data_IF_781751992596
#
_entry.id   IF_781751992596
#
_cell.length_a   1.000
_cell.length_b   1.000
_cell.length_c   1.000
_cell.angle_alpha   90.00
_cell.angle_beta   90.00
_cell.angle_gamma   90.00
#
_symmetry.space_group_name_H-M   'P 1'
#
loop_
_entity.id
_entity.type
_entity.pdbx_description
1 polymer ?
#
# COMPACT_ATOMS: atom_id res chain seq x y z
N UNK A 1 68.92 25.82 27.68
CA UNK A 1 68.81 27.64 27.61
C UNK A 1 68.07 27.57 26.53
N UNK A 2 67.29 28.04 26.55
CA UNK A 2 66.19 28.92 25.75
C UNK A 2 64.90 29.07 26.72
N UNK A 3 65.30 29.95 26.95
CA UNK A 3 64.40 31.56 27.50
C UNK A 3 62.85 31.37 26.87
N UNK A 4 61.87 31.13 27.97
CA UNK A 4 60.90 32.06 28.85
C UNK A 4 60.33 32.37 28.20
N UNK A 5 58.49 32.81 28.43
CA UNK A 5 57.39 32.83 29.43
C UNK A 5 56.31 33.27 28.94
N UNK A 6 55.45 32.99 29.24
CA UNK A 6 54.30 33.94 29.70
C UNK A 6 52.82 33.97 30.62
N UNK A 7 52.89 33.79 31.84
CA UNK A 7 51.92 34.38 32.55
C UNK A 7 50.66 33.75 32.62
N UNK A 8 50.16 33.44 33.65
CA UNK A 8 48.63 33.37 34.43
C UNK A 8 47.97 34.64 34.27
N UNK A 9 46.53 34.61 34.13
CA UNK A 9 45.76 34.56 35.16
C UNK A 9 43.81 34.15 34.34
N UNK A 10 43.36 33.69 35.27
CA UNK A 10 42.07 33.03 35.53
C UNK A 10 40.76 33.94 35.23
N UNK A 11 39.58 33.89 34.11
CA UNK A 11 38.52 34.02 34.48
C UNK A 11 37.05 32.61 34.02
N UNK A 12 37.17 32.16 34.68
CA UNK A 12 35.48 31.59 34.68
C UNK A 12 34.59 32.34 34.77
N UNK A 13 33.99 32.69 33.12
CA UNK A 13 32.07 33.61 33.17
C UNK A 13 31.51 32.60 32.53
N UNK A 14 30.60 31.92 31.97
CA UNK A 14 29.43 31.38 31.58
C UNK A 14 29.16 32.26 30.82
N UNK A 15 28.75 32.25 29.15
CA UNK A 15 27.17 32.58 29.02
C UNK A 15 26.70 31.75 27.78
N UNK A 16 26.24 30.52 27.39
CA UNK A 16 25.42 30.11 26.58
C UNK A 16 24.85 30.50 25.28
N UNK A 17 25.08 30.41 24.47
CA UNK A 17 23.91 30.22 23.26
C UNK A 17 24.24 30.00 21.72
N UNK A 18 23.86 29.23 20.96
CA UNK A 18 24.03 29.12 19.53
C UNK A 18 25.06 27.95 18.77
N UNK A 19 24.93 26.52 19.44
CA UNK A 19 23.62 25.90 18.47
C UNK A 19 23.30 26.00 17.16
N UNK A 20 23.91 25.00 16.38
CA UNK A 20 22.61 24.41 15.61
C UNK A 20 22.52 25.27 14.52
N UNK A 21 22.67 25.95 13.62
CA UNK A 21 22.22 26.96 12.37
C UNK A 21 22.64 26.13 11.22
N UNK A 22 24.23 26.17 10.80
CA UNK A 22 24.37 25.70 9.67
C UNK A 22 24.62 24.42 8.91
N UNK A 23 24.39 23.07 9.48
CA UNK A 23 23.97 22.20 9.18
C UNK A 23 22.63 21.47 8.95
N UNK A 24 21.39 22.19 8.65
CA UNK A 24 20.16 21.81 8.62
C UNK A 24 19.56 22.67 7.16
N UNK A 25 20.41 23.61 6.41
CA UNK A 25 20.19 24.51 5.06
C UNK A 25 19.90 23.43 4.07
N UNK A 26 20.34 22.77 4.16
CA UNK A 26 21.06 21.77 2.62
C UNK A 26 19.86 20.47 2.15
N UNK A 27 19.13 20.22 3.09
CA UNK A 27 17.96 18.64 3.25
C UNK A 27 16.65 19.44 3.06
N UNK A 28 16.13 20.48 2.35
CA UNK A 28 15.05 21.57 2.14
C UNK A 28 14.63 21.48 0.62
N UNK A 29 15.09 20.55 -0.04
CA UNK A 29 14.34 20.85 -1.71
C UNK A 29 14.26 19.48 -2.58
N UNK A 30 14.29 18.68 -2.16
CA UNK A 30 13.40 17.66 -2.48
C UNK A 30 12.24 17.50 -2.22
N UNK A 31 11.53 18.57 -2.57
CA UNK A 31 10.36 18.29 -2.29
C UNK A 31 9.83 16.67 -3.62
N UNK A 32 9.71 15.53 -3.17
CA UNK A 32 9.33 14.87 -3.74
C UNK A 32 7.64 15.02 -3.76
N UNK A 33 7.49 15.39 -5.02
CA UNK A 33 5.97 15.71 -5.25
C UNK A 33 5.18 14.33 -5.41
N UNK A 34 4.80 14.25 -3.71
CA UNK A 34 4.06 12.58 -3.54
C UNK A 34 2.41 13.22 -4.40
N UNK A 35 2.74 12.15 -5.63
CA UNK A 35 1.35 12.14 -6.27
C UNK A 35 0.50 11.14 -5.43
N UNK A 36 -0.79 11.35 -5.31
CA UNK A 36 -1.52 10.62 -4.85
C UNK A 36 -2.38 10.16 -5.82
N UNK A 37 -2.27 9.55 -7.12
CA UNK A 37 -2.89 9.25 -8.46
C UNK A 37 -1.95 7.47 -8.04
N UNK A 38 -2.81 6.72 -8.37
CA UNK A 38 -3.09 5.18 -8.39
C UNK A 38 -3.25 5.00 -9.55
N UNK A 39 -1.57 4.09 -9.27
CA UNK A 39 -1.14 3.81 -10.78
C UNK A 39 -1.54 2.38 -11.16
N UNK A 40 -1.91 1.14 -10.39
CA UNK A 40 -2.40 -0.13 -10.32
C UNK A 40 -2.59 -0.52 -8.45
N UNK A 41 -3.43 -1.45 -8.98
CA UNK A 41 -4.12 -2.02 -7.19
C UNK A 41 -3.44 -3.40 -7.10
N UNK A 42 -3.84 -4.10 -6.40
CA UNK A 42 -2.99 -5.24 -6.06
C UNK A 42 -4.11 -5.82 -5.22
N UNK A 43 -4.78 -7.02 -6.01
CA UNK A 43 -5.67 -7.95 -5.46
C UNK A 43 -4.89 -8.90 -4.76
N UNK A 44 -4.94 -9.62 -3.07
CA UNK A 44 -4.58 -10.48 -2.55
C UNK A 44 -5.06 -11.79 -1.87
N UNK A 45 -5.67 -12.88 -2.55
CA UNK A 45 -6.61 -13.57 -2.10
C UNK A 45 -5.91 -14.65 -1.23
N UNK A 46 -6.73 -14.87 -0.27
CA UNK A 46 -6.33 -15.49 0.73
C UNK A 46 -6.46 -17.44 0.61
N UNK A 47 -5.51 -17.53 -0.32
CA UNK A 47 -5.71 -19.29 -0.98
C UNK A 47 -4.28 -19.11 -1.73
N UNK A 48 -3.87 -20.73 -1.13
CA UNK A 48 -2.18 -21.02 -1.89
C UNK A 48 -2.37 -20.93 -3.50
N UNK A 49 -1.15 -20.38 -4.51
CA UNK A 49 -1.16 -20.75 -5.45
C UNK A 49 -0.89 -21.82 -6.25
N UNK A 50 -1.41 -23.03 -5.69
CA UNK A 50 -0.62 -24.66 -6.22
C UNK A 50 -2.23 -24.37 -6.96
N UNK A 51 -2.16 -24.32 -8.12
CA UNK A 51 -2.48 -24.97 -9.80
C UNK A 51 -4.09 -24.77 -10.22
N UNK A 52 -3.60 -23.81 -11.49
CA UNK A 52 -4.37 -23.45 -11.77
C UNK A 52 -5.51 -24.15 -12.53
N UNK A 53 -5.05 -24.93 -13.08
CA UNK A 53 -5.95 -26.26 -13.81
C UNK A 53 -6.62 -27.32 -12.18
N UNK A 54 -6.55 -26.84 -11.12
CA UNK A 54 -7.20 -27.75 -9.85
C UNK A 54 -8.69 -26.83 -9.70
N UNK A 55 -8.08 -26.15 -9.44
CA UNK A 55 -8.94 -24.69 -9.22
C UNK A 55 -10.48 -25.20 -9.28
N UNK A 56 -11.21 -25.80 -9.97
CA UNK A 56 -12.98 -26.16 -10.10
C UNK A 56 -13.01 -27.23 -8.89
N UNK A 57 -12.27 -27.80 -8.18
CA UNK A 57 -12.06 -28.92 -7.23
C UNK A 57 -11.95 -28.74 -6.09
N UNK A 58 -10.61 -27.96 -6.06
CA UNK A 58 -10.19 -27.33 -4.59
C UNK A 58 -10.63 -26.16 -4.36
N UNK A 59 -11.37 -25.48 -4.74
CA UNK A 59 -12.62 -24.57 -4.12
C UNK A 59 -13.54 -25.01 -3.16
N UNK A 60 -14.05 -26.24 -3.71
CA UNK A 60 -14.54 -26.81 -2.47
C UNK A 60 -14.05 -27.42 -1.56
N UNK A 61 -13.20 -27.78 -1.89
CA UNK A 61 -11.98 -28.09 -0.40
C UNK A 61 -11.59 -27.32 0.97
N UNK A 62 -11.00 -26.11 0.00
CA UNK A 62 -10.40 -25.27 1.11
C UNK A 62 -11.94 -24.56 1.82
N UNK A 63 -12.85 -24.26 0.96
CA UNK A 63 -14.00 -23.73 1.66
C UNK A 63 -14.42 -24.88 2.98
N UNK A 64 -13.84 -25.92 3.28
CA UNK A 64 -14.14 -26.62 4.43
C UNK A 64 -13.85 -25.74 5.93
N UNK A 65 -13.50 -24.66 5.97
CA UNK A 65 -13.76 -23.58 7.10
C UNK A 65 -12.77 -21.76 6.76
N UNK A 66 -12.49 -21.45 5.48
CA UNK A 66 -11.93 -20.28 5.20
C UNK A 66 -12.79 -19.80 4.22
N UNK A 67 -12.91 -18.53 4.06
CA UNK A 67 -13.85 -18.13 3.17
C UNK A 67 -13.58 -16.78 3.08
N UNK A 68 -12.17 -17.15 1.43
CA UNK A 68 -11.93 -16.09 0.62
C UNK A 68 -13.29 -15.06 0.01
N UNK A 69 -13.44 -13.94 0.52
CA UNK A 69 -14.39 -13.11 -0.16
C UNK A 69 -13.93 -12.32 -1.78
N UNK A 70 -12.34 -12.00 -1.95
CA UNK A 70 -12.07 -11.97 -2.94
C UNK A 70 -12.13 -12.65 -3.71
N UNK A 71 -11.90 -14.01 -3.71
CA UNK A 71 -12.41 -15.50 -4.56
C UNK A 71 -13.30 -15.16 -4.81
N UNK A 72 -14.54 -15.04 -4.05
CA UNK A 72 -16.00 -15.07 -4.85
C UNK A 72 -16.46 -14.11 -5.29
N UNK A 73 -15.64 -12.78 -5.68
CA UNK A 73 -15.92 -11.60 -6.62
C UNK A 73 -15.50 -12.16 -7.57
N UNK A 74 -14.41 -12.19 -7.44
CA UNK A 74 -13.54 -12.65 -8.90
C UNK A 74 -14.17 -14.38 -9.75
N UNK A 75 -14.48 -15.22 -9.22
CA UNK A 75 -14.63 -16.41 -9.74
C UNK A 75 -15.76 -16.85 -9.62
N UNK A 76 -16.71 -17.29 -10.61
CA UNK A 76 -17.46 -17.90 -10.50
C UNK A 76 -17.13 -19.63 -9.78
N UNK A 77 -17.97 -20.53 -10.34
CA UNK A 77 -17.59 -21.94 -9.67
C UNK A 77 -17.07 -22.54 -10.46
N UNK A 78 -16.17 -22.36 -11.30
CA UNK A 78 -14.62 -22.78 -12.01
C UNK A 78 -14.11 -21.59 -12.87
N UNK A 79 -14.67 -20.52 -13.03
CA UNK A 79 -13.88 -19.68 -13.99
C UNK A 79 -13.64 -18.50 -13.34
N UNK A 80 -12.70 -17.63 -13.65
CA UNK A 80 -12.85 -15.78 -13.75
C UNK A 80 -14.19 -15.67 -14.48
N UNK A 81 -14.68 -14.55 -13.73
CA UNK A 81 -16.31 -14.54 -13.87
C UNK A 81 -15.85 -13.28 -14.95
N UNK A 82 -16.83 -13.11 -16.40
CA UNK A 82 -17.21 -12.33 -17.71
C UNK A 82 -17.40 -10.84 -16.65
N UNK A 83 -18.09 -10.54 -15.52
CA UNK A 83 -18.41 -9.57 -15.51
C UNK A 83 -17.33 -9.09 -14.37
N UNK A 84 -16.41 -9.57 -13.79
CA UNK A 84 -15.00 -8.90 -12.94
C UNK A 84 -13.84 -8.31 -14.37
N UNK A 85 -14.27 -9.30 -15.79
CA UNK A 85 -13.32 -9.31 -16.95
C UNK A 85 -13.85 -7.46 -17.05
N UNK A 86 -14.67 -7.06 -17.37
CA UNK A 86 -15.68 -5.79 -17.72
C UNK A 86 -15.21 -5.17 -16.69
N UNK A 87 -15.48 -5.37 -15.35
CA UNK A 87 -15.35 -4.38 -14.07
C UNK A 87 -14.23 -3.87 -14.42
N UNK A 88 -12.74 -4.42 -14.36
CA UNK A 88 -11.24 -4.34 -14.29
C UNK A 88 -11.26 -3.36 -15.40
N UNK A 89 -11.81 -3.21 -16.78
CA UNK A 89 -11.85 -2.66 -17.99
C UNK A 89 -11.49 -1.64 -17.77
N UNK A 90 -12.96 -1.32 -16.78
CA UNK A 90 -12.95 0.18 -16.94
C UNK A 90 -13.06 0.35 -15.55
N UNK A 91 -11.74 0.50 -15.00
CA UNK A 91 -11.36 0.94 -13.80
C UNK A 91 -10.23 2.13 -13.80
N UNK A 92 -9.45 2.31 -15.33
CA UNK A 92 -8.84 3.11 -15.58
C UNK A 92 -7.40 2.70 -14.70
N UNK A 93 -6.95 1.78 -14.27
CA UNK A 93 -5.54 1.30 -13.81
C UNK A 93 -5.75 -0.12 -13.83
N UNK A 94 -4.02 -0.41 -13.50
CA UNK A 94 -3.66 -1.76 -13.88
C UNK A 94 -4.33 -2.64 -12.35
N UNK A 95 -5.21 -3.76 -12.62
CA UNK A 95 -5.35 -4.96 -11.59
C UNK A 95 -4.79 -6.22 -11.32
N UNK A 96 -3.86 -6.25 -10.40
CA UNK A 96 -3.19 -7.30 -10.61
C UNK A 96 -3.57 -8.47 -9.17
N UNK A 97 -3.86 -9.56 -9.74
CA UNK A 97 -3.83 -10.28 -8.54
C UNK A 97 -3.28 -11.29 -8.41
N UNK A 98 -2.82 -11.69 -6.88
CA UNK A 98 -1.74 -12.50 -6.62
C UNK A 98 -2.49 -13.58 -5.64
N UNK A 99 -2.14 -14.72 -5.54
CA UNK A 99 -2.61 -15.82 -4.37
C UNK A 99 -1.52 -15.46 -2.97
N UNK A 100 -2.38 -15.35 -1.66
CA UNK A 100 -1.07 -15.58 -0.87
C UNK A 100 0.40 -15.52 -1.11
N UNK A 101 0.98 -16.51 -1.64
CA UNK A 101 2.18 -16.84 -1.27
C UNK A 101 2.91 -16.84 -2.55
N UNK A 102 2.24 -15.72 -3.39
CA UNK A 102 2.50 -15.30 -4.72
C UNK A 102 2.85 -13.93 -5.03
N UNK A 103 2.50 -13.27 -3.78
CA UNK A 103 2.22 -11.59 -3.78
C UNK A 103 3.56 -11.31 -3.52
N UNK A 104 4.14 -10.12 -3.72
CA UNK A 104 5.50 -9.31 -3.76
C UNK A 104 5.93 -8.68 -2.61
N UNK A 105 6.77 -9.45 -2.22
CA UNK A 105 7.56 -9.10 -0.94
C UNK A 105 6.96 -7.47 -0.56
N UNK A 106 7.34 -6.31 -1.23
CA UNK A 106 6.77 -4.89 -1.24
C UNK A 106 4.99 -4.84 -0.89
N UNK A 107 4.23 -5.38 -1.29
CA UNK A 107 2.78 -6.02 -1.26
C UNK A 107 2.35 -6.35 0.11
N UNK A 108 2.84 -7.27 0.73
CA UNK A 108 3.38 -7.96 1.90
C UNK A 108 3.68 -7.27 3.13
N UNK A 109 4.47 -6.33 2.83
CA UNK A 109 4.96 -5.35 3.56
C UNK A 109 4.16 -4.25 3.82
N UNK A 110 3.10 -4.06 3.41
CA UNK A 110 2.33 -2.81 3.47
C UNK A 110 1.63 -3.16 5.21
N UNK A 111 1.55 -1.86 5.32
CA UNK A 111 0.89 -1.78 6.69
C UNK A 111 -0.37 -1.87 6.86
N UNK A 112 -0.86 -2.68 7.73
CA UNK A 112 -2.06 -3.66 7.77
C UNK A 112 -2.34 -4.76 7.07
N UNK A 113 -1.80 -5.43 6.06
CA UNK A 113 -1.82 -5.82 5.16
C UNK A 113 -1.88 -7.62 6.34
N UNK A 114 -3.31 -7.92 5.18
CA UNK A 114 -3.93 -9.49 5.93
C UNK A 114 -4.79 -10.16 4.92
N UNK A 115 -4.61 -11.07 4.02
CA UNK A 115 -5.30 -11.83 3.27
C UNK A 115 -6.61 -11.90 3.52
N UNK A 116 -7.29 -12.12 2.42
CA UNK A 116 -7.79 -11.43 1.67
C UNK A 116 -7.86 -9.89 1.46
N UNK A 117 -6.98 -9.02 0.65
CA UNK A 117 -7.21 -7.72 0.73
C UNK A 117 -6.53 -7.02 -0.49
N UNK A 118 -6.75 -5.82 -1.01
CA UNK A 118 -7.06 -4.89 -1.83
C UNK A 118 -5.87 -3.77 -1.47
N UNK A 119 -4.70 -3.68 -2.18
CA UNK A 119 -3.40 -2.69 -1.73
C UNK A 119 -3.50 -2.05 -3.11
N UNK A 120 -3.40 -0.49 -2.97
CA UNK A 120 -3.28 0.69 -3.59
C UNK A 120 -1.72 1.09 -3.87
N UNK A 121 -1.24 0.75 -4.95
CA UNK A 121 -0.05 1.54 -5.40
C UNK A 121 0.10 2.40 -5.69
N UNK A 122 0.82 3.87 -5.51
CA UNK A 122 0.94 5.31 -6.00
C UNK A 122 1.90 5.56 -6.80
N UNK A 123 2.05 6.56 -7.86
CA UNK A 123 2.61 6.69 -8.92
C UNK A 123 4.17 7.16 -8.25
N UNK A 124 4.18 7.40 -6.79
CA UNK A 124 5.65 7.66 -5.95
C UNK A 124 6.41 6.27 -5.62
N UNK A 125 5.33 5.30 -5.84
CA UNK A 125 5.70 4.02 -5.66
C UNK A 125 5.31 3.30 -4.27
N UNK A 126 4.76 4.20 -3.28
CA UNK A 126 4.25 3.98 -2.52
C UNK A 126 2.92 3.31 -1.89
N UNK A 127 2.63 1.91 -1.41
CA UNK A 127 1.85 0.80 -1.11
C UNK A 127 0.49 1.65 0.30
N UNK A 128 -0.63 1.26 -0.31
CA UNK A 128 -1.32 1.56 1.33
C UNK A 128 -2.49 0.20 1.17
N UNK A 129 -3.13 0.12 2.03
CA UNK A 129 -4.40 -1.07 2.66
C UNK A 129 -5.02 -0.10 1.39
N UNK A 130 -6.19 -0.63 0.80
CA UNK A 130 -7.61 0.39 0.24
C UNK A 130 -8.58 -0.48 0.64
N UNK A 131 -8.61 -1.99 1.09
CA UNK A 131 -9.87 -2.91 1.14
C UNK A 131 -9.11 -3.70 2.43
N UNK A 132 -9.79 -3.84 3.03
CA UNK A 132 -9.93 -5.47 4.19
C UNK A 132 -10.52 -6.35 3.69
N UNK A 133 -10.49 -7.67 4.15
CA UNK A 133 -11.35 -8.75 4.64
C UNK A 133 -12.21 -8.69 4.94
N UNK A 134 -13.22 -7.58 5.76
CA UNK A 134 -14.54 -7.30 6.36
C UNK A 134 -15.21 -6.41 5.41
N UNK A 135 -14.02 -5.59 4.65
CA UNK A 135 -14.61 -4.16 3.55
C UNK A 135 -14.96 -5.51 2.43
N UNK A 136 -14.41 -6.29 2.17
CA UNK A 136 -14.52 -6.83 0.70
C UNK A 136 -15.80 -8.00 0.80
N UNK A 137 -15.52 -8.65 2.07
CA UNK A 137 -16.92 -9.42 2.48
C UNK A 137 -18.28 -8.76 2.71
N UNK A 138 -18.63 -7.51 2.60
CA UNK A 138 -19.62 -6.61 2.41
C UNK A 138 -19.76 -6.10 0.83
N UNK A 139 -19.24 -6.51 -0.06
CA UNK A 139 -19.26 -6.83 -1.68
C UNK A 139 -20.04 -7.75 -2.12
N UNK A 140 -20.47 -8.57 -1.17
CA UNK A 140 -21.24 -9.77 -1.64
C UNK A 140 -21.25 -10.65 -2.69
N UNK A 141 -19.92 -11.03 -2.71
CA UNK A 141 -19.53 -11.34 -3.87
C UNK A 141 -19.88 -10.57 -6.02
N UNK A 142 -20.12 -9.65 -5.04
CA UNK A 142 -20.50 -8.64 -6.64
C UNK A 142 -18.62 -7.93 -6.99
N UNK A 143 -18.48 -8.05 -8.12
CA UNK A 143 -17.63 -7.11 -8.96
C UNK A 143 -18.01 -5.68 -9.09
N UNK A 144 -19.50 -5.41 -9.48
CA UNK A 144 -19.96 -4.13 -9.34
C UNK A 144 -19.49 -3.21 -8.21
N UNK A 145 -20.11 -4.68 -7.06
CA UNK A 145 -20.03 -3.55 -5.97
C UNK A 145 -18.89 -2.95 -5.61
N UNK A 146 -17.41 -3.62 -5.62
CA UNK A 146 -16.42 -3.76 -5.08
C UNK A 146 -15.65 -2.28 -6.04
N UNK A 147 -16.22 -2.52 -7.51
CA UNK A 147 -15.16 -1.38 -7.89
C UNK A 147 -16.20 -0.24 -7.76
N UNK A 148 -17.52 0.02 -7.58
CA UNK A 148 -18.05 1.00 -6.70
C UNK A 148 -17.47 1.35 -5.92
N UNK A 149 -17.11 1.01 -4.82
CA UNK A 149 -16.46 1.03 -3.79
C UNK A 149 -15.19 1.69 -3.31
N UNK A 150 -14.21 0.85 -4.75
CA UNK A 150 -12.82 1.58 -5.20
C UNK A 150 -12.81 2.80 -5.78
N UNK A 151 -13.61 2.78 -6.73
CA UNK A 151 -13.98 4.27 -7.24
C UNK A 151 -14.15 5.44 -6.45
N UNK A 152 -15.30 5.12 -5.10
CA UNK A 152 -15.90 6.33 -4.59
C UNK A 152 -14.81 6.29 -3.80
N UNK A 153 -13.51 5.51 -3.75
CA UNK A 153 -12.04 5.71 -2.43
C UNK A 153 -11.19 6.57 -3.11
N UNK A 154 -11.24 6.33 -4.36
CA UNK A 154 -10.28 6.82 -5.33
C UNK A 154 -10.48 8.50 -5.36
N UNK A 155 -11.64 8.46 -6.02
CA UNK A 155 -12.45 9.84 -6.42
C UNK A 155 -12.10 11.02 -4.76
N UNK A 156 -12.51 10.20 -3.84
CA UNK A 156 -12.19 11.24 -2.51
C UNK A 156 -10.69 11.56 -1.87
N UNK A 157 -10.25 10.40 -2.34
CA UNK A 157 -8.60 10.94 -2.24
C UNK A 157 -8.02 11.71 -3.81
N UNK A 158 -8.63 11.87 -4.61
CA UNK A 158 -8.30 13.26 -5.25
C UNK A 158 -8.51 14.53 -5.19
N UNK A 159 -9.72 14.62 -4.06
CA UNK A 159 -10.17 16.22 -4.11
C UNK A 159 -9.37 16.96 -2.79
N UNK A 160 -8.98 15.69 -2.02
CA UNK A 160 -8.22 16.26 -0.66
C UNK A 160 -6.75 16.60 -1.38
N UNK A 161 -6.25 16.31 -2.37
CA UNK A 161 -5.25 17.22 -2.37
C UNK A 161 -5.20 19.00 -3.33
N UNK A 162 -6.19 19.27 -3.47
CA UNK A 162 -5.81 20.66 -3.56
C UNK A 162 -5.37 21.19 -2.56
N UNK A 163 -4.24 22.01 -2.50
CA UNK A 163 -3.73 23.12 -1.24
C UNK A 163 -4.64 24.75 -2.20
N UNK A 164 -4.93 25.15 -0.57
CA UNK A 164 -5.45 26.06 -0.22
C UNK A 164 -3.90 27.34 0.05
#
# INVERSE_FOLDING_TARGET
MTSFPCSISTKNTEVATTATTILRVLCQHMRVTFSNRVVRLHGVYDASGTIVGEISYFLRRTFLNQHCSLCDITHSTFTQRPSWDSCVADLGCEFHLHHRNDAPASVTATPGYVAPCVICEFEDGSLKLLLNANELASCENSPEQLMKIITEILNHNSESSSPL
#
